data_IF_798663915317
#
_entry.id   IF_798663915317
#
_cell.length_a   1.000
_cell.length_b   1.000
_cell.length_c   1.000
_cell.angle_alpha   90.00
_cell.angle_beta   90.00
_cell.angle_gamma   90.00
#
_symmetry.space_group_name_H-M   'P 1'
#
loop_
_entity.id
_entity.type
_entity.pdbx_description
1 polymer ?
#
# COMPACT_ATOMS: atom_id res chain seq x y z
N UNK A 1 -17.06 -5.31 7.84
CA UNK A 1 -16.03 -6.27 8.73
C UNK A 1 -14.15 -5.84 7.91
N UNK A 2 -14.51 -6.24 6.80
CA UNK A 2 -13.37 -5.67 5.67
C UNK A 2 -13.05 -4.49 5.84
N UNK A 3 -13.75 -3.73 5.45
CA UNK A 3 -13.63 -2.11 5.80
C UNK A 3 -13.08 -1.58 6.82
N UNK A 4 -13.23 -2.25 7.80
CA UNK A 4 -12.78 -1.60 9.01
C UNK A 4 -11.63 -2.28 9.12
N UNK A 5 -11.23 -3.68 8.86
CA UNK A 5 -9.59 -3.99 8.91
C UNK A 5 -8.14 -3.00 7.69
N UNK A 6 -9.14 -3.01 6.87
CA UNK A 6 -8.57 -2.18 6.10
C UNK A 6 -8.15 -0.77 6.28
N UNK A 7 -9.02 0.01 6.88
CA UNK A 7 -8.77 1.43 7.58
C UNK A 7 -7.78 1.31 8.71
N UNK A 8 -7.82 0.16 9.73
CA UNK A 8 -6.86 -0.03 10.41
C UNK A 8 -5.39 -0.45 9.91
N UNK A 9 -5.43 -1.78 8.87
CA UNK A 9 -3.97 -0.89 7.99
C UNK A 9 -3.27 -0.16 7.20
N UNK A 10 -4.23 0.76 7.03
CA UNK A 10 -3.87 2.18 6.68
C UNK A 10 -3.71 3.19 7.59
N UNK A 11 -3.70 3.16 8.71
CA UNK A 11 -3.55 3.61 10.07
C UNK A 11 -2.45 3.31 10.54
N UNK A 12 -2.08 1.54 10.55
CA UNK A 12 -1.05 0.89 10.62
C UNK A 12 0.32 1.73 9.48
N UNK A 13 -0.02 1.90 8.38
CA UNK A 13 0.70 2.32 7.40
C UNK A 13 1.15 3.44 7.26
N UNK A 14 0.44 4.49 7.85
CA UNK A 14 0.25 6.14 8.31
C UNK A 14 1.28 6.53 9.02
N UNK A 15 0.88 5.41 10.33
CA UNK A 15 1.81 5.95 11.37
C UNK A 15 3.40 5.09 10.67
N UNK A 16 3.92 3.73 10.09
CA UNK A 16 4.99 3.65 9.70
C UNK A 16 5.65 4.27 9.10
N UNK A 17 4.94 5.54 7.93
CA UNK A 17 5.81 6.65 6.94
C UNK A 17 5.95 7.62 7.92
N UNK A 18 5.26 8.18 9.01
CA UNK A 18 5.37 9.10 9.95
C UNK A 18 6.78 9.01 10.29
N UNK A 19 6.66 7.82 11.27
CA UNK A 19 8.20 7.07 11.88
C UNK A 19 9.22 7.37 10.98
N UNK A 20 9.16 6.95 9.85
CA UNK A 20 10.15 6.98 8.34
C UNK A 20 10.51 8.16 8.59
N UNK A 21 9.73 9.68 8.18
CA UNK A 21 9.64 10.97 8.54
C UNK A 21 10.86 11.20 9.40
N UNK A 22 10.30 10.99 10.78
CA UNK A 22 10.65 11.19 12.49
C UNK A 22 12.25 10.44 12.34
N UNK A 23 12.88 9.37 11.95
CA UNK A 23 13.90 8.62 11.77
C UNK A 23 14.90 9.58 10.83
N UNK A 24 14.46 10.68 10.02
CA UNK A 24 14.98 11.12 8.86
C UNK A 24 15.69 12.51 9.50
N UNK A 25 14.96 12.77 11.09
CA UNK A 25 14.96 14.42 11.73
C UNK A 25 16.50 13.86 12.08
N UNK A 26 17.48 15.57 12.23
CA UNK A 26 18.20 15.56 12.63
C UNK A 26 18.09 15.56 14.14
N UNK A 27 16.78 16.03 14.91
CA UNK A 27 16.98 15.92 16.45
C UNK A 27 16.69 14.69 17.07
N UNK A 28 15.70 13.89 16.02
CA UNK A 28 15.26 12.31 16.36
C UNK A 28 17.01 11.53 16.54
N UNK A 29 17.66 12.09 15.43
CA UNK A 29 18.61 11.03 15.10
C UNK A 29 19.99 11.57 16.44
N UNK A 30 19.83 12.77 16.91
CA UNK A 30 20.77 12.97 18.12
C UNK A 30 20.30 12.46 19.33
N UNK A 31 19.18 11.96 19.81
CA UNK A 31 18.48 11.64 20.61
C UNK A 31 17.85 9.93 20.89
N UNK A 32 19.48 9.15 21.64
CA UNK A 32 19.15 7.86 21.18
C UNK A 32 18.00 6.84 21.83
N UNK A 33 17.50 7.34 22.89
CA UNK A 33 16.50 6.76 23.33
C UNK A 33 15.93 6.79 22.49
N UNK A 34 15.29 7.97 22.07
CA UNK A 34 13.65 8.20 20.72
C UNK A 34 14.24 7.73 19.60
N UNK A 35 15.53 7.30 19.10
CA UNK A 35 15.79 6.79 17.88
C UNK A 35 15.52 5.39 17.75
N UNK A 36 15.99 4.40 19.14
CA UNK A 36 15.92 2.86 19.51
C UNK A 36 14.54 3.00 19.56
N UNK A 37 14.04 3.77 20.07
CA UNK A 37 12.32 3.10 20.11
C UNK A 37 11.72 3.59 18.98
N UNK A 38 11.76 4.51 18.38
CA UNK A 38 11.28 4.74 16.97
C UNK A 38 11.70 3.30 15.57
N UNK A 39 12.82 2.97 15.88
CA UNK A 39 13.36 1.81 14.71
C UNK A 39 12.54 0.71 15.13
N UNK A 40 12.59 0.37 16.40
CA UNK A 40 11.84 -1.12 16.91
C UNK A 40 10.61 -0.72 16.49
N UNK A 41 9.91 -0.01 16.52
CA UNK A 41 8.41 0.22 16.09
C UNK A 41 8.30 0.42 14.45
N UNK A 42 9.22 0.75 13.72
CA UNK A 42 9.20 0.99 12.37
C UNK A 42 9.56 -1.10 12.29
N UNK A 43 10.28 -1.53 12.82
CA UNK A 43 11.04 -2.83 12.47
C UNK A 43 9.63 -3.07 12.33
N UNK A 44 8.83 -3.59 13.73
CA UNK A 44 7.75 -4.01 14.14
C UNK A 44 6.52 -3.60 13.36
N UNK A 45 6.54 -2.52 12.53
CA UNK A 45 5.25 -2.28 11.59
C UNK A 45 5.80 -2.73 10.19
N UNK A 46 7.16 -2.83 9.71
CA UNK A 46 7.38 -3.21 8.42
C UNK A 46 6.83 -4.49 7.78
N UNK A 47 6.62 -5.38 8.45
CA UNK A 47 6.04 -6.71 7.98
C UNK A 47 4.31 -6.72 7.68
N UNK A 48 3.67 -5.94 8.44
CA UNK A 48 2.70 -5.81 8.16
C UNK A 48 2.27 -4.54 7.16
N UNK A 49 3.03 -3.46 6.93
CA UNK A 49 2.81 -2.44 6.12
C UNK A 49 3.46 -3.37 4.54
N UNK A 50 4.42 -4.38 4.59
CA UNK A 50 5.04 -4.95 3.44
C UNK A 50 4.02 -5.95 2.80
N UNK A 51 3.32 -6.50 3.57
CA UNK A 51 1.89 -7.23 3.30
C UNK A 51 0.86 -6.53 2.74
N UNK A 52 0.54 -5.62 3.64
CA UNK A 52 -0.56 -4.42 3.06
C UNK A 52 -0.18 -3.92 1.71
N UNK A 53 1.07 -3.23 1.58
CA UNK A 53 0.87 -2.90 -0.03
C UNK A 53 1.08 -4.12 -1.40
N UNK A 54 1.32 -5.41 -0.53
CA UNK A 54 1.71 -6.73 -1.59
C UNK A 54 -0.10 -6.50 -2.06
N UNK A 55 -0.90 -6.52 -1.20
CA UNK A 55 -2.35 -6.58 -1.45
C UNK A 55 -3.10 -5.39 -1.89
N UNK A 56 -2.84 -4.13 -1.68
CA UNK A 56 -2.77 -3.48 -2.69
C UNK A 56 -2.18 -3.48 -4.06
N UNK A 57 -1.11 -3.74 -4.10
CA UNK A 57 -0.72 -4.12 -5.53
C UNK A 57 -1.44 -5.18 -6.35
N UNK A 58 -1.70 -6.07 -6.09
CA UNK A 58 -2.75 -7.41 -6.22
C UNK A 58 -4.07 -6.94 -7.03
N UNK A 59 -4.74 -6.31 -6.14
CA UNK A 59 -5.90 -5.49 -6.26
C UNK A 59 -5.80 -4.91 -7.40
N UNK A 60 -5.20 -3.77 -7.35
CA UNK A 60 -4.45 -3.05 -8.95
C UNK A 60 -4.30 -3.34 -9.81
N UNK A 61 -3.35 -4.88 -10.39
CA UNK A 61 -3.30 -5.68 -10.91
C UNK A 61 -4.15 -6.92 -11.81
N UNK A 62 -4.98 -6.96 -10.62
CA UNK A 62 -6.55 -7.39 -10.83
C UNK A 62 -8.01 -6.48 -11.45
N UNK A 63 -7.41 -5.37 -11.40
CA UNK A 63 -8.49 -3.80 -11.46
C UNK A 63 -8.29 -3.63 -12.85
N UNK A 64 -6.62 -3.46 -13.09
CA UNK A 64 -5.94 -3.08 -14.45
C UNK A 64 -6.12 -4.03 -15.66
N UNK A 65 -6.04 -5.84 -15.48
CA UNK A 65 -6.33 -6.54 -16.01
C UNK A 65 -7.66 -6.90 -16.47
N UNK A 66 -8.65 -7.04 -15.60
CA UNK A 66 -10.54 -6.91 -15.79
C UNK A 66 -10.60 -5.87 -17.01
N UNK A 67 -9.68 -4.31 -16.30
CA UNK A 67 -10.48 -3.17 -17.49
C UNK A 67 -9.97 -3.67 -19.19
N UNK A 68 -7.82 -4.61 -19.28
CA UNK A 68 -8.51 -4.88 -20.14
C UNK A 68 -8.45 -5.69 -21.11
N UNK A 69 -9.13 -6.88 -20.26
CA UNK A 69 -10.01 -7.86 -20.77
C UNK A 69 -11.51 -7.19 -20.86
N UNK A 70 -11.93 -5.86 -20.32
CA UNK A 70 -13.78 -5.12 -20.69
C UNK A 70 -13.22 -4.52 -21.89
N UNK A 71 -12.21 -3.93 -22.47
CA UNK A 71 -11.82 -3.19 -23.44
C UNK A 71 -11.61 -4.06 -24.70
N UNK A 72 -10.81 -5.19 -25.17
CA UNK A 72 -10.59 -5.93 -25.90
C UNK A 72 -11.79 -6.73 -26.16
N UNK A 73 -12.72 -7.23 -25.37
CA UNK A 73 -13.83 -7.69 -25.64
C UNK A 73 -15.30 -6.64 -26.29
N UNK A 74 -14.57 -5.51 -26.26
CA UNK A 74 -15.39 -4.34 -26.60
C UNK A 74 -15.40 -3.98 -27.78
N UNK A 75 -13.98 -3.94 -28.01
CA UNK A 75 -13.31 -4.21 -29.50
C UNK A 75 -13.53 -4.76 -30.21
N UNK A 76 -13.53 -6.26 -29.95
CA UNK A 76 -13.81 -7.35 -30.84
C UNK A 76 -15.59 -7.05 -30.99
N UNK A 77 -16.12 -6.72 -30.22
CA UNK A 77 -17.73 -6.96 -30.51
C UNK A 77 -17.90 -5.92 -31.43
N UNK A 78 -17.25 -4.43 -31.26
CA UNK A 78 -17.62 -3.56 -32.38
C UNK A 78 -16.53 -4.02 -33.88
N UNK A 79 -15.68 -5.01 -33.67
CA UNK A 79 -15.57 -5.03 -35.41
C UNK A 79 -16.45 -6.53 -35.62
N UNK A 80 -17.11 -7.42 -35.07
CA UNK A 80 -17.80 -8.28 -35.33
C UNK A 80 -19.40 -7.66 -35.84
N UNK A 81 -19.75 -6.27 -35.46
CA UNK A 81 -20.69 -5.84 -35.22
C UNK A 81 -20.84 -4.47 -37.14
N UNK A 82 -19.08 -4.36 -37.25
CA UNK A 82 -18.96 -3.50 -38.11
C UNK A 82 -18.67 -4.00 -39.75
N UNK A 83 -18.93 -5.38 -39.32
CA UNK A 83 -19.59 -6.20 -41.10
C UNK A 83 -20.83 -6.77 -41.13
#
# INVERSE_FOLDING_TARGET
MLKSILNKLSEVSDRFYEIEGLLSEPDITKDQERYIALSKEYSDLTPVVTSYKKLLDVQLVIQDTSKLTEDVDSEIRTLALAE
#
